data_IF_083800920566
#
_entry.id   IF_083800920566
#
_cell.length_a   1.000
_cell.length_b   1.000
_cell.length_c   1.000
_cell.angle_alpha   90.00
_cell.angle_beta   90.00
_cell.angle_gamma   90.00
#
_symmetry.space_group_name_H-M   'P 1'
#
loop_
_entity.id
_entity.type
_entity.pdbx_description
1 polymer ?
#
# COMPACT_ATOMS: atom_id res chain seq x y z
N UNK A 1 -0.54 22.03 -16.60
CA UNK A 1 -0.44 20.39 -16.52
C UNK A 1 0.58 20.32 -15.55
N UNK A 2 0.29 19.68 -14.16
CA UNK A 2 1.61 19.24 -13.51
C UNK A 2 2.01 17.89 -14.26
N UNK A 3 3.10 17.37 -14.14
CA UNK A 3 3.58 15.80 -14.69
C UNK A 3 2.67 15.18 -14.16
N UNK A 4 2.20 13.82 -14.65
CA UNK A 4 1.89 12.69 -13.44
C UNK A 4 2.95 12.29 -12.83
N UNK A 5 2.54 12.23 -11.80
CA UNK A 5 3.63 11.78 -10.82
C UNK A 5 3.38 9.83 -10.69
N UNK A 6 4.15 9.51 -11.14
CA UNK A 6 4.53 8.15 -11.18
C UNK A 6 4.75 7.30 -10.21
N UNK A 7 3.72 7.26 -9.09
CA UNK A 7 3.82 6.06 -7.68
C UNK A 7 4.50 5.21 -7.99
N UNK A 8 5.23 4.45 -7.43
CA UNK A 8 6.13 3.36 -7.55
C UNK A 8 5.00 2.08 -7.75
N UNK A 9 4.85 1.93 -9.42
CA UNK A 9 4.89 1.21 -10.36
C UNK A 9 5.99 0.00 -10.24
N UNK A 10 5.66 -0.90 -9.55
CA UNK A 10 6.85 -1.85 -9.38
C UNK A 10 6.39 -3.08 -11.14
N UNK A 11 7.07 -2.60 -12.14
CA UNK A 11 6.35 -3.28 -12.89
C UNK A 11 7.13 -4.88 -13.31
N UNK A 12 6.66 -5.29 -13.93
CA UNK A 12 6.69 -7.01 -13.80
C UNK A 12 7.32 -7.34 -15.64
N UNK A 13 8.80 -7.01 -16.13
CA UNK A 13 8.75 -7.33 -17.25
C UNK A 13 9.85 -8.65 -17.34
N UNK A 14 9.15 -9.61 -17.76
CA UNK A 14 10.21 -10.55 -17.68
C UNK A 14 9.58 -12.33 -18.51
N UNK A 15 10.01 -12.51 -19.72
CA UNK A 15 9.48 -13.69 -19.98
C UNK A 15 9.80 -14.86 -20.22
N UNK A 16 9.09 -16.00 -19.77
CA UNK A 16 9.80 -17.11 -20.20
C UNK A 16 10.80 -17.96 -19.79
N UNK A 17 10.38 -19.44 -19.29
CA UNK A 17 11.20 -20.43 -19.56
C UNK A 17 11.04 -21.58 -18.46
N UNK A 18 10.36 -22.70 -19.09
CA UNK A 18 9.72 -23.97 -18.23
C UNK A 18 10.95 -24.84 -17.64
N UNK A 19 10.60 -25.83 -16.32
CA UNK A 19 10.98 -26.75 -16.79
C UNK A 19 11.94 -26.86 -14.81
N UNK A 20 11.28 -28.00 -14.25
CA UNK A 20 11.56 -28.68 -13.21
C UNK A 20 11.28 -28.03 -11.68
N UNK A 21 10.63 -28.51 -11.13
CA UNK A 21 10.13 -28.89 -9.26
C UNK A 21 10.88 -29.07 -8.54
N UNK A 22 12.12 -28.22 -8.43
CA UNK A 22 12.46 -27.99 -7.17
C UNK A 22 11.56 -27.28 -6.30
N UNK A 23 11.44 -27.82 -5.19
CA UNK A 23 10.75 -26.86 -3.95
C UNK A 23 11.60 -25.37 -4.34
N UNK A 24 11.13 -24.27 -5.08
CA UNK A 24 11.54 -22.91 -4.51
C UNK A 24 11.52 -22.38 -3.58
N UNK A 25 12.10 -22.19 -2.58
CA UNK A 25 11.40 -21.09 -1.73
C UNK A 25 11.68 -19.50 -2.34
N UNK A 26 9.53 -19.49 -2.23
CA UNK A 26 9.44 -18.27 -2.63
C UNK A 26 10.59 -17.26 -2.12
N UNK A 27 11.20 -16.55 -2.36
CA UNK A 27 11.66 -15.38 -1.60
C UNK A 27 10.77 -13.99 -2.14
N UNK A 28 11.09 -13.44 -1.31
CA UNK A 28 9.52 -12.30 -1.15
C UNK A 28 10.70 -10.93 -2.06
N UNK A 29 10.22 -10.22 -2.55
CA UNK A 29 10.62 -9.45 -3.25
C UNK A 29 10.07 -7.96 -3.32
N UNK A 30 10.32 -6.51 -3.75
CA UNK A 30 9.37 -5.86 -3.73
C UNK A 30 8.78 -5.55 -5.02
N UNK A 31 8.82 -6.78 -6.20
CA UNK A 31 8.03 -7.12 -7.11
C UNK A 31 6.84 -8.28 -6.76
N UNK A 32 5.67 -8.60 -7.03
CA UNK A 32 5.06 -9.16 -6.93
C UNK A 32 5.08 -10.57 -7.61
N UNK A 33 5.41 -11.35 -7.03
CA UNK A 33 5.33 -12.99 -7.14
C UNK A 33 4.72 -13.95 -8.29
N UNK A 34 3.29 -13.47 -7.98
CA UNK A 34 2.44 -14.29 -8.69
C UNK A 34 1.03 -13.02 -8.21
N UNK A 35 0.04 -13.29 -8.85
CA UNK A 35 -1.42 -12.84 -8.31
C UNK A 35 -1.83 -12.93 -7.31
N UNK A 36 -1.62 -14.32 -6.18
CA UNK A 36 -2.29 -14.17 -4.75
C UNK A 36 -1.12 -13.06 -4.00
N UNK A 37 0.08 -13.37 -4.23
CA UNK A 37 0.61 -12.01 -3.50
C UNK A 37 0.42 -10.45 -3.80
N UNK A 38 0.49 -10.49 -4.88
CA UNK A 38 -0.76 -9.00 -5.19
C UNK A 38 -1.76 -9.20 -4.64
N UNK A 39 -2.43 -9.97 -4.56
CA UNK A 39 -4.11 -9.91 -3.89
C UNK A 39 -3.94 -9.49 -2.26
N UNK A 40 -2.83 -10.08 -1.85
CA UNK A 40 -2.19 -9.83 -0.08
C UNK A 40 -1.51 -8.35 0.00
N UNK A 41 -0.98 -8.00 -0.92
CA UNK A 41 -0.25 -6.60 -0.55
C UNK A 41 -1.46 -5.38 -0.98
N UNK A 42 -2.41 -5.82 -2.13
CA UNK A 42 -3.77 -5.08 -2.13
C UNK A 42 -4.33 -4.98 -0.63
N UNK A 43 -4.51 -5.72 -0.35
CA UNK A 43 -5.12 -6.28 0.88
C UNK A 43 -4.58 -5.53 2.44
N UNK A 44 -3.28 -5.59 2.64
CA UNK A 44 -2.68 -4.68 3.46
C UNK A 44 -2.61 -3.30 2.79
N UNK A 45 -2.34 -2.77 1.99
CA UNK A 45 -2.77 -1.34 1.42
C UNK A 45 -4.11 -0.53 1.92
N UNK A 46 -5.45 -1.58 1.35
CA UNK A 46 -6.75 -0.60 1.64
C UNK A 46 -6.92 -0.88 3.30
N UNK A 47 -6.48 -2.14 3.72
CA UNK A 47 -6.35 -2.03 5.25
C UNK A 47 -5.85 -0.73 5.63
N UNK A 48 -4.72 -0.91 5.39
CA UNK A 48 -3.90 0.53 6.28
C UNK A 48 -4.44 2.06 5.88
N UNK A 49 -4.83 2.13 5.04
CA UNK A 49 -5.83 3.53 4.45
C UNK A 49 -7.15 3.16 5.28
N UNK A 50 -7.72 2.26 5.38
CA UNK A 50 -9.01 2.17 6.49
C UNK A 50 -8.51 2.60 7.58
N UNK A 51 -7.58 1.99 8.41
CA UNK A 51 -7.31 1.84 9.60
C UNK A 51 -6.20 3.44 10.14
N UNK A 52 -6.40 4.00 9.21
CA UNK A 52 -5.63 5.41 9.33
C UNK A 52 -6.71 6.40 9.10
N UNK A 53 -7.82 6.40 8.54
CA UNK A 53 -9.17 7.37 8.67
C UNK A 53 -9.12 7.51 7.11
N UNK A 54 -8.58 7.68 6.18
CA UNK A 54 -8.21 7.54 4.91
C UNK A 54 -9.26 6.61 3.63
N UNK A 55 -9.74 6.05 4.16
CA UNK A 55 -10.65 5.17 3.12
C UNK A 55 -11.26 5.83 1.93
N UNK A 56 -11.56 7.07 2.16
CA UNK A 56 -12.31 8.45 1.19
C UNK A 56 -11.30 9.02 0.37
N UNK A 57 -9.52 8.44 0.56
CA UNK A 57 -8.79 8.78 -0.96
C UNK A 57 -8.50 7.49 -1.78
N UNK A 58 -8.93 6.44 -1.12
CA UNK A 58 -9.58 4.97 -2.39
C UNK A 58 -10.63 5.11 -3.50
N UNK A 59 -10.80 5.49 -4.48
CA UNK A 59 -11.66 5.02 -5.49
C UNK A 59 -12.00 3.64 -5.62
N UNK A 60 -11.12 3.16 -5.94
CA UNK A 60 -10.99 1.05 -6.14
C UNK A 60 -9.61 0.70 -5.80
N UNK A 61 -9.45 -0.67 -6.00
CA UNK A 61 -8.06 -1.31 -6.16
C UNK A 61 -8.66 -2.36 -7.46
N UNK A 62 -7.88 -2.82 -7.69
CA UNK A 62 -8.05 -3.70 -8.74
C UNK A 62 -6.47 -5.18 -8.98
N UNK A 63 -7.32 -5.99 -9.31
CA UNK A 63 -6.14 -6.85 -9.68
C UNK A 63 -5.14 -6.50 -11.53
N UNK A 64 -6.42 -6.47 -11.89
CA UNK A 64 -6.62 -6.48 -13.74
C UNK A 64 -5.52 -5.35 -13.96
N UNK A 65 -5.29 -4.26 -13.27
CA UNK A 65 -4.42 -3.64 -13.18
C UNK A 65 -2.74 -3.49 -13.07
N UNK A 66 -1.56 -3.28 -14.15
CA UNK A 66 -0.69 -3.62 -13.75
C UNK A 66 -0.55 -2.30 -13.25
N UNK A 67 -1.02 -0.75 -13.85
CA UNK A 67 -0.19 0.61 -13.51
C UNK A 67 -0.81 0.95 -12.34
N UNK A 68 -2.02 1.04 -12.46
CA UNK A 68 -3.04 1.68 -11.35
C UNK A 68 -3.60 0.51 -10.54
N UNK A 69 -3.36 -0.49 -9.74
CA UNK A 69 -3.42 -1.71 -8.58
C UNK A 69 -4.67 -0.78 -7.93
N UNK A 70 -4.61 0.59 -7.32
CA UNK A 70 -5.03 1.43 -6.12
C UNK A 70 -5.07 2.72 -6.88
N UNK A 71 -6.54 2.95 -7.58
CA UNK A 71 -6.98 4.33 -8.03
C UNK A 71 -7.46 5.10 -6.67
N UNK A 72 -7.07 5.93 -6.63
CA UNK A 72 -7.04 7.20 -5.63
C UNK A 72 -8.80 7.93 -6.27
N UNK A 73 -9.07 8.59 -5.26
CA UNK A 73 -10.08 9.83 -5.27
C UNK A 73 -9.90 10.85 -6.17
N UNK A 74 -10.84 11.98 -7.03
CA UNK A 74 -10.44 13.18 -7.09
C UNK A 74 -9.80 13.59 -6.00
N UNK A 75 -9.83 13.95 -4.44
CA UNK A 75 -9.39 14.49 -3.44
C UNK A 75 -7.95 14.51 -3.39
N UNK A 76 -8.07 12.98 -3.62
CA UNK A 76 -6.24 13.23 -3.56
C UNK A 76 -5.02 13.76 -4.60
N UNK A 77 -5.72 14.26 -5.55
CA UNK A 77 -5.35 14.31 -6.76
C UNK A 77 -5.09 15.85 -6.67
N UNK A 78 -6.73 16.57 -6.40
CA UNK A 78 -7.10 17.82 -6.06
C UNK A 78 -7.30 18.66 -5.05
N UNK A 79 -6.43 18.88 -4.31
CA UNK A 79 -5.89 19.13 -3.37
C UNK A 79 -5.84 21.08 -3.11
N UNK A 80 -5.61 21.79 -4.33
CA UNK A 80 -5.34 22.42 -4.51
C UNK A 80 -7.22 23.35 -5.47
N UNK A 81 -7.85 24.07 -4.41
CA UNK A 81 -8.87 24.75 -4.46
C UNK A 81 -8.03 26.15 -4.87
N UNK A 82 -8.62 27.46 -5.44
CA UNK A 82 -8.58 28.54 -5.25
C UNK A 82 -8.55 29.64 -3.84
N UNK A 83 -9.22 28.78 -3.07
CA UNK A 83 -9.67 29.47 -1.67
C UNK A 83 -8.91 28.75 -0.76
N UNK A 84 -7.94 27.84 -1.27
CA UNK A 84 -7.14 27.18 -0.38
C UNK A 84 -6.04 27.90 -0.05
N UNK A 85 -5.24 27.96 1.00
CA UNK A 85 -3.95 28.63 1.16
C UNK A 85 -2.80 27.75 0.80
N UNK A 86 -2.17 27.89 0.54
CA UNK A 86 -0.58 27.41 -0.18
C UNK A 86 -0.12 26.73 1.48
N UNK A 87 -0.46 27.37 2.23
CA UNK A 87 0.08 26.26 3.78
C UNK A 87 -0.88 24.98 3.68
N UNK A 88 -2.33 25.26 3.76
CA UNK A 88 -3.15 23.97 3.90
C UNK A 88 -3.17 22.86 2.52
N UNK A 89 -2.85 23.79 0.87
CA UNK A 89 -2.24 22.65 -0.01
C UNK A 89 -1.36 21.50 0.31
N UNK A 90 -0.16 22.38 1.17
CA UNK A 90 1.30 21.73 1.03
C UNK A 90 0.66 20.47 2.44
N UNK A 91 0.37 21.06 3.48
CA UNK A 91 -0.23 19.98 4.77
C UNK A 91 -1.28 18.92 3.85
N UNK A 92 -1.89 19.33 3.30
CA UNK A 92 -2.60 18.14 2.56
C UNK A 92 -1.48 17.22 1.61
N UNK A 93 -0.82 17.83 1.23
CA UNK A 93 0.43 16.89 0.13
C UNK A 93 0.66 15.94 1.09
N UNK A 94 1.71 16.74 2.10
CA UNK A 94 2.37 15.79 3.58
C UNK A 94 1.22 14.80 3.77
N UNK A 95 0.40 14.95 4.07
CA UNK A 95 -0.22 14.21 4.68
C UNK A 95 -1.17 12.68 3.62
N UNK A 96 -1.46 12.98 2.55
CA UNK A 96 -1.49 12.29 1.31
C UNK A 96 0.13 11.04 1.03
N UNK A 97 0.63 11.92 1.32
CA UNK A 97 2.17 11.31 1.22
C UNK A 97 2.71 10.51 2.39
N UNK A 98 1.96 10.32 3.76
CA UNK A 98 1.96 9.61 4.82
C UNK A 98 1.21 8.62 4.97
N UNK A 99 -0.01 8.61 4.35
CA UNK A 99 -0.75 7.99 3.75
C UNK A 99 -0.64 6.78 2.61
N UNK A 100 0.18 7.06 2.06
CA UNK A 100 0.66 6.23 0.37
C UNK A 100 1.95 5.28 1.01
N UNK A 101 3.18 5.69 2.30
CA UNK A 101 3.81 5.40 2.67
C UNK A 101 3.35 4.27 3.68
N UNK A 102 2.15 4.49 4.75
CA UNK A 102 1.77 3.59 5.48
C UNK A 102 1.12 2.12 4.15
N UNK A 103 0.44 2.93 3.08
CA UNK A 103 0.01 1.57 2.47
C UNK A 103 0.94 0.87 1.62
N UNK A 104 2.29 1.15 1.01
CA UNK A 104 3.28 0.78 0.67
C UNK A 104 3.78 -0.30 1.86
N UNK A 105 4.63 0.18 3.02
CA UNK A 105 4.77 -0.47 4.03
C UNK A 105 3.58 -1.85 4.13
N UNK A 106 2.14 -1.39 4.63
CA UNK A 106 1.35 -2.48 4.81
C UNK A 106 1.25 -3.51 3.73
N UNK A 107 1.83 -3.23 2.48
CA UNK A 107 1.83 -4.29 0.89
C UNK A 107 2.86 -4.99 1.48
N UNK A 108 4.08 -4.73 2.12
CA UNK A 108 4.95 -5.65 2.23
C UNK A 108 4.83 -6.54 3.59
N UNK A 109 4.15 -5.94 4.64
CA UNK A 109 4.00 -6.55 5.63
C UNK A 109 2.86 -7.49 5.44
N UNK A 110 1.26 -7.20 4.77
CA UNK A 110 0.96 -8.35 4.20
C UNK A 110 0.87 -9.57 3.65
N UNK A 111 2.21 -9.28 2.63
CA UNK A 111 3.07 -10.50 1.86
C UNK A 111 3.75 -11.17 2.72
N UNK A 112 4.63 -10.45 3.76
CA UNK A 112 5.41 -11.14 4.28
C UNK A 112 4.71 -12.23 5.44
N UNK A 113 4.12 -11.31 6.25
CA UNK A 113 3.78 -11.86 7.90
C UNK A 113 2.15 -12.26 7.39
N UNK A 114 1.55 -12.57 6.84
CA UNK A 114 0.02 -13.27 6.37
C UNK A 114 -0.04 -14.19 4.87
N UNK A 115 0.58 -13.67 4.13
CA UNK A 115 0.93 -14.63 3.32
C UNK A 115 1.92 -15.79 3.56
N UNK A 116 3.18 -15.50 3.27
CA UNK A 116 4.19 -16.48 3.67
C UNK A 116 4.47 -16.73 4.96
N UNK A 117 4.13 -15.79 6.05
CA UNK A 117 4.38 -16.32 7.40
C UNK A 117 5.55 -16.06 7.92
N UNK A 118 6.21 -14.86 7.20
CA UNK A 118 8.04 -14.71 7.73
C UNK A 118 8.33 -13.21 7.90
N UNK A 119 8.87 -13.11 8.53
CA UNK A 119 9.51 -11.89 8.98
C UNK A 119 9.84 -10.62 8.05
N UNK A 120 9.52 -10.02 8.03
CA UNK A 120 9.94 -9.06 6.76
C UNK A 120 11.52 -8.73 6.55
N UNK A 121 11.53 -9.13 5.46
CA UNK A 121 12.75 -9.11 4.96
C UNK A 121 13.90 -7.74 5.42
N UNK A 122 15.18 -7.52 6.12
CA UNK A 122 15.68 -6.28 6.26
C UNK A 122 15.91 -5.36 5.00
N UNK A 123 16.39 -5.89 4.03
CA UNK A 123 16.99 -5.93 3.15
C UNK A 123 15.77 -4.97 2.43
N UNK A 124 14.69 -5.35 2.41
CA UNK A 124 13.54 -4.97 1.53
C UNK A 124 12.96 -3.64 2.32
N UNK A 125 13.48 -3.92 3.62
CA UNK A 125 12.72 -2.41 4.48
C UNK A 125 13.59 -1.30 4.47
N UNK A 126 14.62 -1.88 4.13
CA UNK A 126 15.91 -0.49 3.59
C UNK A 126 15.89 -0.25 2.81
N UNK A 127 15.55 -0.65 1.32
CA UNK A 127 15.26 -0.32 0.10
C UNK A 127 14.11 0.69 -0.14
N UNK A 128 12.61 0.25 0.78
CA UNK A 128 11.45 0.91 1.02
C UNK A 128 12.10 1.96 1.66
N UNK A 129 12.79 2.19 2.87
CA UNK A 129 12.67 3.45 3.51
C UNK A 129 13.74 4.15 2.59
N UNK A 130 14.68 4.16 1.63
CA UNK A 130 15.47 4.88 0.86
C UNK A 130 14.43 5.57 -0.17
N UNK A 131 13.76 4.45 -0.87
CA UNK A 131 12.47 5.10 -2.06
C UNK A 131 11.34 6.33 -0.79
N UNK A 132 10.93 6.03 -0.17
CA UNK A 132 10.22 7.05 0.89
C UNK A 132 11.07 8.18 1.49
N UNK A 133 12.00 8.13 1.37
CA UNK A 133 12.51 9.37 2.19
C UNK A 133 13.27 10.15 0.52
N UNK A 134 13.61 8.98 -0.37
CA UNK A 134 13.81 10.14 -1.89
C UNK A 134 12.33 10.73 -1.98
N UNK A 135 11.25 10.29 -2.28
CA UNK A 135 9.70 10.66 -2.84
C UNK A 135 9.24 11.46 -2.09
N UNK A 136 9.55 11.47 -0.30
CA UNK A 136 9.27 12.60 0.14
C UNK A 136 9.87 14.51 0.40
N UNK A 137 11.13 14.03 -0.33
CA UNK A 137 12.16 15.00 -0.52
C UNK A 137 11.73 15.93 -2.19
N UNK A 138 11.74 14.53 -3.33
CA UNK A 138 11.34 15.14 -4.17
C UNK A 138 10.04 15.59 -4.65
N UNK A 139 8.70 14.92 -3.81
CA UNK A 139 7.45 15.00 -4.38
C UNK A 139 6.80 16.26 -3.23
N UNK A 140 7.00 16.08 -1.53
CA UNK A 140 6.64 16.67 -0.86
C UNK A 140 7.41 17.67 -0.37
N UNK A 141 9.02 18.48 -0.43
CA UNK A 141 10.32 19.07 -0.55
C UNK A 141 9.90 19.16 1.63
N UNK A 142 10.11 17.51 1.71
CA UNK A 142 10.69 16.89 3.35
C UNK A 142 12.20 17.25 3.09
N UNK A 143 12.13 17.99 4.50
CA UNK A 143 13.61 17.35 5.11
C UNK A 143 13.87 16.01 5.27
N UNK A 144 15.16 15.36 5.17
CA UNK A 144 15.35 14.64 5.45
C UNK A 144 15.16 14.02 6.96
N UNK A 145 15.40 14.15 8.27
CA UNK A 145 14.40 13.94 9.41
C UNK A 145 13.10 14.17 9.15
N UNK A 146 12.37 15.04 8.56
CA UNK A 146 10.74 14.68 8.36
C UNK A 146 10.63 14.06 7.56
N UNK A 147 11.03 13.41 6.51
CA UNK A 147 10.71 12.46 5.72
C UNK A 147 10.91 10.99 6.43
N UNK A 148 12.18 11.10 7.28
CA UNK A 148 12.82 10.09 8.11
C UNK A 148 11.28 10.14 9.28
N UNK A 149 11.04 10.61 9.71
CA UNK A 149 9.68 10.74 10.58
C UNK A 149 8.42 9.89 9.98
N UNK A 150 8.27 10.10 8.76
CA UNK A 150 6.85 9.56 7.89
C UNK A 150 7.51 8.20 7.82
N UNK A 151 8.51 7.78 7.57
CA UNK A 151 8.97 6.34 7.20
C UNK A 151 8.66 5.54 8.99
N UNK A 152 9.21 6.14 9.95
CA UNK A 152 9.57 5.59 11.19
C UNK A 152 7.62 5.28 11.78
N UNK A 153 7.16 6.12 11.33
CA UNK A 153 5.66 6.59 12.02
C UNK A 153 4.83 5.54 11.29
N UNK A 154 4.80 5.04 9.35
CA UNK A 154 4.30 4.29 8.49
C UNK A 154 5.32 2.80 9.34
N UNK A 155 5.99 2.49 9.32
CA UNK A 155 6.57 1.42 10.27
C UNK A 155 5.92 1.05 11.39
N UNK A 156 6.26 1.76 12.64
CA UNK A 156 5.31 1.77 13.85
C UNK A 156 4.23 1.13 13.85
N UNK A 157 3.34 2.08 12.77
CA UNK A 157 1.76 1.86 12.93
C UNK A 157 1.51 0.16 11.96
N UNK A 158 2.36 0.33 11.04
CA UNK A 158 2.01 -1.43 10.40
C UNK A 158 2.74 -2.45 10.97
N UNK A 159 4.26 -2.13 12.32
CA UNK A 159 4.18 -3.68 12.63
C UNK A 159 2.60 -3.33 13.96
N UNK A 160 1.95 -2.81 14.45
CA UNK A 160 1.23 -3.09 15.66
C UNK A 160 0.21 -3.56 15.09
N UNK A 161 -0.34 -2.95 13.63
CA UNK A 161 -1.17 -3.98 12.65
C UNK A 161 -0.95 -5.47 12.74
N UNK A 162 0.23 -4.96 11.76
CA UNK A 162 0.02 -7.01 11.15
C UNK A 162 0.94 -7.78 12.10
N UNK A 163 1.69 -7.32 13.14
CA UNK A 163 1.96 -7.92 14.11
C UNK A 163 0.57 -8.30 15.51
N UNK A 164 -0.23 -8.19 15.31
CA UNK A 164 -1.50 -8.63 15.91
C UNK A 164 -2.09 -10.11 15.07
N UNK A 165 -1.73 -11.08 15.44
CA UNK A 165 -1.82 -12.44 14.41
C UNK A 165 -3.23 -12.52 14.21
N UNK A 166 -4.22 -12.04 15.67
CA UNK A 166 -5.94 -12.33 15.38
C UNK A 166 -6.38 -11.78 14.12
N UNK A 167 -5.58 -10.84 13.40
CA UNK A 167 -5.71 -9.53 12.36
C UNK A 167 -5.98 -10.89 11.20
N UNK A 168 -4.86 -11.64 10.91
CA UNK A 168 -4.41 -12.50 9.79
C UNK A 168 -5.56 -13.17 8.98
N UNK A 169 -6.49 -14.06 9.62
CA UNK A 169 -7.03 -14.99 8.99
C UNK A 169 -8.46 -13.93 8.13
N UNK A 170 -8.63 -12.63 8.98
CA UNK A 170 -9.53 -11.49 8.18
C UNK A 170 -8.56 -10.95 7.33
N UNK A 171 -7.57 -10.44 7.19
CA UNK A 171 -6.71 -10.19 6.05
C UNK A 171 -6.70 -11.23 4.64
N UNK A 172 -6.24 -12.41 5.00
CA UNK A 172 -6.16 -13.30 4.00
C UNK A 172 -7.66 -13.84 3.44
N UNK A 173 -8.73 -13.99 4.27
CA UNK A 173 -10.17 -13.52 3.59
C UNK A 173 -10.35 -12.24 2.90
N UNK A 174 -9.75 -11.29 3.14
CA UNK A 174 -10.27 -9.94 2.48
C UNK A 174 -9.42 -10.14 0.86
N UNK A 175 -8.11 -10.56 1.33
CA UNK A 175 -7.43 -10.88 -0.30
C UNK A 175 -8.18 -12.01 -0.53
N UNK A 176 -8.79 -12.94 -0.21
CA UNK A 176 -9.37 -14.00 -1.01
C UNK A 176 -10.49 -13.26 -1.99
N UNK A 177 -11.49 -12.53 -0.73
CA UNK A 177 -12.48 -11.70 -1.87
C UNK A 177 -11.96 -10.66 -3.47
N UNK A 178 -10.75 -9.75 -2.63
CA UNK A 178 -10.19 -9.31 -4.05
C UNK A 178 -9.82 -10.43 -5.33
N UNK A 179 -9.25 -11.79 -4.85
CA UNK A 179 -8.84 -12.74 -5.89
C UNK A 179 -10.10 -13.00 -6.81
N UNK A 180 -11.35 -12.90 -5.54
CA UNK A 180 -12.87 -13.92 -6.55
C UNK A 180 -13.19 -12.63 -7.62
N UNK A 181 -13.36 -11.07 -7.15
CA UNK A 181 -13.88 -9.97 -7.17
C UNK A 181 -12.56 -9.22 -8.33
N UNK A 182 -12.28 -9.65 -8.21
CA UNK A 182 -10.50 -9.03 -9.09
C UNK A 182 -11.00 -7.47 -9.07
N UNK A 183 -11.61 -6.60 -9.16
CA UNK A 183 -12.04 -4.93 -8.55
C UNK A 183 -13.12 -4.98 -7.73
N UNK A 184 -12.48 -3.83 -6.67
CA UNK A 184 -13.29 -3.33 -5.37
C UNK A 184 -13.24 -2.10 -5.76
N UNK A 185 -14.61 -1.92 -5.46
CA UNK A 185 -14.76 -0.08 -4.99
C UNK A 185 -14.20 0.27 -3.89
N UNK A 186 -14.50 1.34 -3.60
CA UNK A 186 -14.76 2.34 -2.03
C UNK A 186 -15.69 1.65 -1.26
N UNK A 187 -16.63 1.16 -1.64
CA UNK A 187 -17.82 1.20 -0.92
C UNK A 187 -17.60 -0.66 -0.25
N UNK A 188 -17.18 -0.93 -2.15
CA UNK A 188 -17.14 -2.81 -1.29
C UNK A 188 -16.09 -3.40 -0.82
N UNK A 189 -14.67 -2.27 -0.49
CA UNK A 189 -13.69 -2.54 0.27
C UNK A 189 -14.03 -1.96 1.78
N UNK A 190 -15.16 -1.02 1.79
CA UNK A 190 -15.05 -0.59 3.51
C UNK A 190 -16.44 -1.77 3.72
N UNK A 191 -17.50 -2.06 3.36
CA UNK A 191 -18.01 -3.31 3.52
C UNK A 191 -17.30 -5.11 3.31
N UNK A 192 -16.99 -5.36 2.82
CA UNK A 192 -15.50 -6.55 3.44
C UNK A 192 -14.92 -6.22 4.22
N UNK A 193 -14.33 -5.22 4.65
CA UNK A 193 -13.57 -5.17 5.99
C UNK A 193 -14.50 -4.96 7.79
N UNK A 194 -15.35 -4.49 6.80
CA UNK A 194 -16.73 -4.12 8.08
C UNK A 194 -16.90 -5.36 8.80
N UNK A 195 -17.64 -6.57 7.39
CA UNK A 195 -17.65 -7.66 7.67
C UNK A 195 -16.76 -8.77 8.27
N UNK A 196 -15.91 -8.05 8.03
CA UNK A 196 -14.00 -9.34 8.80
C UNK A 196 -14.25 -8.59 10.44
N UNK A 197 -14.74 -7.50 10.67
CA UNK A 197 -15.23 -6.86 11.92
C UNK A 197 -13.95 -5.75 11.94
N UNK A 198 -13.49 -5.53 10.96
CA UNK A 198 -12.26 -3.97 10.68
C UNK A 198 -13.25 -3.27 10.05
N UNK A 199 -13.22 -2.11 11.35
CA UNK A 199 -14.25 -0.84 10.81
C UNK A 199 -13.44 0.37 11.36
N UNK A 200 -13.38 1.19 10.22
CA UNK A 200 -12.97 2.48 10.75
C UNK A 200 -13.97 3.47 11.57
N UNK A 201 -12.54 3.87 12.87
CA UNK A 201 -12.89 4.66 14.06
C UNK A 201 -14.09 6.20 13.51
#
# INVERSE_FOLDING_TARGET
>A
MPPAQSYVCLSASGAGGGIKKSEEVETLTLQYLNEDDRAYGLAGMALSAVALDASDLISSISLDSEDNMVLFSDGYYFIGSPSVSPKATWGSMVRNFQITSAMVVANLFARSLVRMKTAVPHDLLNTLHDEIIREGRETCDLEEDEAEEVYSKALTYNRQIFGNTRLHPAIAKFAGAISCRRTLSAQEILDELSQLGITAR
#
